data_IF_580546900792
#
_entry.id   IF_580546900792
#
_cell.length_a   1.000
_cell.length_b   1.000
_cell.length_c   1.000
_cell.angle_alpha   90.00
_cell.angle_beta   90.00
_cell.angle_gamma   90.00
#
_symmetry.space_group_name_H-M   'P 1'
#
loop_
_entity.id
_entity.type
_entity.pdbx_description
1 polymer ?
#
# COMPACT_ATOMS: atom_id res chain seq x y z
N UNK A 1 7.19 10.51 16.98
CA UNK A 1 6.25 11.17 15.39
C UNK A 1 5.51 12.13 16.15
N UNK A 2 5.02 13.23 15.61
CA UNK A 2 4.21 13.95 15.53
C UNK A 2 2.80 13.71 14.78
N UNK A 3 1.81 14.61 15.41
CA UNK A 3 0.37 14.04 14.56
C UNK A 3 0.75 13.60 13.04
N UNK A 4 1.00 15.11 12.58
CA UNK A 4 1.26 15.32 11.00
C UNK A 4 1.98 14.65 10.23
N UNK A 5 3.77 13.93 10.82
CA UNK A 5 4.11 13.03 10.45
C UNK A 5 3.64 11.29 10.37
N UNK A 6 2.75 11.57 11.13
CA UNK A 6 2.17 10.28 11.54
C UNK A 6 0.93 10.21 10.10
N UNK A 7 0.28 10.83 10.35
CA UNK A 7 -1.04 11.60 8.84
C UNK A 7 -0.11 11.50 7.98
N UNK A 8 0.96 11.84 7.25
CA UNK A 8 1.97 11.63 6.35
C UNK A 8 2.13 10.30 5.89
N UNK A 9 2.72 9.81 6.51
CA UNK A 9 3.00 8.07 6.73
C UNK A 9 1.84 7.30 6.27
N UNK A 10 0.74 7.39 6.86
CA UNK A 10 -0.51 7.17 6.68
C UNK A 10 -1.20 7.29 4.82
N UNK A 11 -1.08 8.08 4.88
CA UNK A 11 -1.28 9.08 3.38
C UNK A 11 -0.64 8.14 2.34
N UNK A 12 0.70 8.18 2.54
CA UNK A 12 1.86 7.52 1.79
C UNK A 12 1.47 6.22 1.33
N UNK A 13 1.58 5.48 2.62
CA UNK A 13 1.25 4.17 2.82
C UNK A 13 0.02 3.96 1.69
N UNK A 14 -1.06 4.57 1.78
CA UNK A 14 -1.89 4.68 1.37
C UNK A 14 -2.28 4.73 -0.49
N UNK A 15 -1.47 5.71 -0.45
CA UNK A 15 -1.20 5.83 -2.04
C UNK A 15 -0.31 4.65 -2.45
N UNK A 16 0.39 3.93 -1.90
CA UNK A 16 0.82 2.69 -2.31
C UNK A 16 -0.20 1.79 -2.44
N UNK A 17 -1.36 1.92 -1.64
CA UNK A 17 -1.61 0.72 -1.79
C UNK A 17 -3.35 1.05 -3.00
N UNK A 18 -3.09 2.17 -3.38
CA UNK A 18 -3.75 2.78 -4.33
C UNK A 18 -3.51 2.44 -5.36
N UNK A 19 -1.72 2.25 -5.99
CA UNK A 19 -0.99 1.27 -6.57
C UNK A 19 -1.59 0.16 -7.05
N UNK A 20 -1.28 -0.30 -5.96
CA UNK A 20 -1.34 -2.52 -5.30
C UNK A 20 -1.37 -2.51 -3.75
N UNK A 21 -3.02 -3.15 -4.24
CA UNK A 21 -3.62 -3.11 -3.14
C UNK A 21 -3.27 -3.61 -1.60
N UNK A 22 -2.48 -5.12 -2.05
CA UNK A 22 -1.60 -5.95 -1.08
C UNK A 22 0.10 -5.30 -0.34
N UNK A 23 0.23 -4.23 -1.38
CA UNK A 23 1.67 -4.08 -1.01
C UNK A 23 1.87 -3.23 -0.11
N UNK A 24 0.81 -1.98 0.28
CA UNK A 24 1.07 -1.80 1.44
C UNK A 24 0.36 -2.37 2.97
N UNK A 25 -0.31 -3.10 3.08
CA UNK A 25 -0.64 -4.51 4.09
C UNK A 25 0.51 -5.14 4.53
N UNK A 26 1.03 -5.63 3.34
CA UNK A 26 2.59 -6.48 3.28
C UNK A 26 3.46 -5.73 4.25
N UNK A 27 4.05 -4.57 3.63
CA UNK A 27 4.67 -3.42 3.63
C UNK A 27 4.57 -3.38 5.33
N UNK A 28 3.79 -3.04 6.22
CA UNK A 28 3.37 -2.95 7.30
C UNK A 28 3.22 -3.76 8.01
N UNK A 29 3.13 -5.24 7.65
CA UNK A 29 3.35 -6.45 8.21
C UNK A 29 4.40 -6.69 8.44
N UNK A 30 5.44 -6.54 7.49
CA UNK A 30 6.68 -6.84 7.79
C UNK A 30 7.67 -5.57 8.85
N UNK A 31 7.08 -4.08 8.76
CA UNK A 31 7.62 -3.15 9.34
C UNK A 31 6.86 -3.91 11.22
N UNK A 32 6.06 -4.32 11.14
CA UNK A 32 5.99 -4.90 12.12
C UNK A 32 6.43 -6.32 13.40
N UNK A 33 6.66 -6.80 11.85
CA UNK A 33 7.64 -8.14 12.23
C UNK A 33 9.25 -7.81 12.76
N UNK A 34 9.69 -6.51 11.78
CA UNK A 34 10.97 -6.16 12.01
C UNK A 34 11.03 -5.34 13.00
N UNK A 35 9.94 -5.29 13.79
CA UNK A 35 10.07 -4.38 15.13
C UNK A 35 10.22 -2.75 14.56
N UNK A 36 10.06 -2.55 13.14
CA UNK A 36 10.03 -0.81 12.62
C UNK A 36 9.28 -0.31 13.73
N UNK A 37 7.78 -0.93 13.96
CA UNK A 37 6.32 -0.81 14.33
C UNK A 37 6.14 -1.43 15.07
N UNK A 38 5.80 -0.02 16.73
CA UNK A 38 6.08 -1.09 18.01
C UNK A 38 4.14 -1.21 17.41
N UNK A 39 3.16 -2.38 17.70
CA UNK A 39 2.09 -2.99 18.03
C UNK A 39 2.10 -4.11 19.16
N UNK A 40 2.31 -3.88 19.92
CA UNK A 40 2.41 -4.77 21.49
C UNK A 40 1.85 -4.11 21.91
N UNK A 41 0.47 -5.37 22.26
CA UNK A 41 -0.60 -4.89 23.41
C UNK A 41 -1.68 -4.03 22.73
N UNK A 42 -1.71 -3.97 20.84
CA UNK A 42 -2.75 -3.11 20.49
C UNK A 42 -3.89 -4.08 19.67
N UNK A 43 -4.87 -3.68 19.00
CA UNK A 43 -5.88 -4.68 18.48
C UNK A 43 -4.71 -5.03 17.09
N UNK A 44 -3.61 -4.56 16.63
CA UNK A 44 -2.75 -4.76 15.73
C UNK A 44 -1.86 -5.99 15.59
N UNK A 45 -1.26 -5.86 16.72
CA UNK A 45 -0.44 -7.23 17.39
C UNK A 45 -0.42 -7.94 16.34
N UNK A 46 -1.62 -8.87 15.81
CA UNK A 46 -1.14 -10.13 14.90
C UNK A 46 -0.68 -10.04 13.52
N UNK A 47 -0.33 -8.80 12.66
CA UNK A 47 0.14 -8.30 11.64
C UNK A 47 1.85 -8.60 12.17
N UNK A 48 2.56 -8.69 13.02
CA UNK A 48 3.38 -9.19 13.22
C UNK A 48 4.02 -11.10 13.03
N UNK A 49 2.68 -11.36 13.40
CA UNK A 49 2.73 -12.78 13.15
C UNK A 49 3.15 -13.33 11.80
N UNK A 50 4.27 -14.60 12.19
CA UNK A 50 5.11 -14.94 10.85
C UNK A 50 4.16 -15.47 10.09
N UNK A 51 3.14 -16.45 10.23
CA UNK A 51 1.43 -16.19 9.36
C UNK A 51 0.88 -15.04 8.53
N UNK A 52 0.95 -14.20 9.36
CA UNK A 52 0.03 -13.13 8.57
C UNK A 52 0.98 -12.63 7.69
N UNK A 53 2.21 -12.28 8.14
CA UNK A 53 3.24 -11.79 6.77
C UNK A 53 3.44 -12.34 6.07
N UNK A 54 3.47 -14.27 6.11
CA UNK A 54 3.63 -14.66 4.71
C UNK A 54 2.55 -14.74 3.99
N UNK A 55 1.38 -14.72 4.80
CA UNK A 55 0.04 -14.74 3.98
C UNK A 55 -0.14 -13.53 2.98
N UNK A 56 0.12 -12.09 3.83
CA UNK A 56 -0.22 -11.16 3.05
C UNK A 56 1.12 -11.15 1.99
N UNK A 57 2.64 -11.35 2.11
CA UNK A 57 3.26 -11.53 1.33
C UNK A 57 2.90 -12.12 -0.11
N UNK A 58 2.18 -13.86 -0.10
CA UNK A 58 1.56 -14.04 -0.83
C UNK A 58 0.60 -13.21 -1.73
N UNK A 59 -0.26 -13.17 -1.20
CA UNK A 59 -1.21 -12.08 -1.90
C UNK A 59 -0.56 -10.89 -2.16
N UNK A 60 0.86 -9.96 -2.10
CA UNK A 60 0.81 -9.14 -3.29
C UNK A 60 2.00 -9.50 -3.70
N UNK A 61 2.64 -10.63 -3.85
CA UNK A 61 3.16 -11.51 -4.74
C UNK A 61 1.98 -11.84 -5.91
N UNK A 62 0.92 -12.43 -5.57
CA UNK A 62 -0.02 -13.11 -6.43
C UNK A 62 -0.74 -11.78 -7.43
N UNK A 63 -0.79 -10.72 -6.36
CA UNK A 63 -1.69 -9.43 -7.22
C UNK A 63 -0.48 -9.07 -8.61
N UNK A 64 0.96 -8.97 -7.88
CA UNK A 64 2.36 -8.43 -8.94
C UNK A 64 2.20 -9.35 -10.33
N UNK A 65 2.10 -11.11 -9.90
CA UNK A 65 1.73 -11.54 -11.26
C UNK A 65 0.86 -11.83 -12.16
N UNK A 66 -0.75 -11.37 -11.39
CA UNK A 66 -1.50 -11.39 -12.14
C UNK A 66 -2.07 -10.24 -12.71
N UNK A 67 -1.90 -9.22 -12.68
CA UNK A 67 -1.48 -8.01 -13.27
C UNK A 67 -0.73 -7.94 -14.42
N UNK A 68 -0.04 -8.57 -14.76
CA UNK A 68 1.13 -8.72 -15.72
C UNK A 68 0.18 -9.76 -16.73
N UNK A 69 -0.85 -10.29 -16.32
CA UNK A 69 -1.74 -11.34 -17.29
C UNK A 69 -2.13 -11.19 -18.44
N UNK A 70 -2.54 -11.14 -19.68
CA UNK A 70 -3.31 -10.47 -20.52
C UNK A 70 -4.79 -10.51 -20.58
N UNK A 71 -5.00 -11.45 -19.69
CA UNK A 71 -6.27 -11.83 -19.54
C UNK A 71 -7.29 -10.91 -18.07
N UNK A 72 -6.43 -9.75 -17.27
CA UNK A 72 -6.83 -9.41 -16.16
C UNK A 72 -8.12 -8.45 -16.83
N UNK A 73 -9.35 -8.92 -16.00
CA UNK A 73 -10.75 -7.58 -16.14
C UNK A 73 -9.93 -6.20 -16.15
N UNK A 74 -10.75 -5.16 -16.71
CA UNK A 74 -10.53 -3.92 -17.01
C UNK A 74 -10.16 -3.43 -15.40
N UNK A 75 -9.23 -2.50 -15.17
CA UNK A 75 -8.84 -1.91 -13.53
C UNK A 75 -9.55 -0.96 -12.81
N UNK A 76 -10.89 -0.93 -13.75
CA UNK A 76 -12.24 0.28 -13.47
C UNK A 76 -13.00 -0.89 -12.16
N UNK A 77 -12.86 -2.16 -12.15
CA UNK A 77 -14.32 -3.02 -11.58
C UNK A 77 -14.35 -2.30 -10.11
N UNK A 78 -15.60 -1.92 -9.96
CA UNK A 78 -15.43 -1.19 -8.40
C UNK A 78 -15.39 -2.35 -7.49
N UNK A 79 -14.91 -3.75 -7.48
CA UNK A 79 -14.27 -4.59 -6.60
C UNK A 79 -12.70 -3.91 -6.30
N UNK A 80 -11.96 -3.96 -7.43
CA UNK A 80 -10.72 -3.43 -7.40
C UNK A 80 -9.98 -2.08 -6.52
N UNK A 81 -11.00 -1.45 -6.65
CA UNK A 81 -10.80 0.47 -6.37
C UNK A 81 -11.63 -0.07 -4.31
N UNK A 82 -12.47 -0.65 -4.42
CA UNK A 82 -12.90 -0.68 -3.10
C UNK A 82 -11.90 -1.45 -2.71
N UNK A 83 -11.53 -3.06 -3.12
CA UNK A 83 -10.04 -3.23 -2.46
C UNK A 83 -8.86 -2.62 -1.93
N UNK A 84 -8.50 -1.74 -2.86
CA UNK A 84 -7.61 -0.82 -2.41
C UNK A 84 -7.84 0.12 -1.52
N UNK A 85 -9.08 0.82 -1.29
CA UNK A 85 -9.74 1.62 -0.42
C UNK A 85 -9.64 1.56 0.98
N UNK A 86 -9.89 -0.15 1.45
CA UNK A 86 -9.94 -0.99 2.13
C UNK A 86 -8.39 -1.64 2.60
N UNK A 87 -7.78 -1.58 2.18
CA UNK A 87 -6.34 -2.05 2.78
C UNK A 87 -5.22 -1.01 2.81
N UNK A 88 -5.69 0.46 1.76
CA UNK A 88 -5.36 1.61 2.84
C UNK A 88 -5.61 2.11 3.85
N UNK A 89 -6.73 2.19 3.85
CA UNK A 89 -7.11 2.68 5.08
C UNK A 89 -7.22 1.83 6.47
N UNK A 90 -7.01 0.23 5.89
CA UNK A 90 -6.48 -0.50 7.01
C UNK A 90 -4.95 -0.03 7.29
N UNK A 91 -3.92 -0.23 6.59
CA UNK A 91 -2.06 0.19 6.64
C UNK A 91 -2.63 1.40 7.21
N UNK A 92 -3.07 2.42 6.77
CA UNK A 92 -2.75 3.50 8.02
C UNK A 92 -3.58 3.52 9.13
N UNK A 93 -4.67 2.98 9.73
CA UNK A 93 -4.56 2.70 10.63
C UNK A 93 -3.67 2.03 11.27
N UNK A 94 -3.04 0.99 10.92
CA UNK A 94 -2.06 0.08 11.52
C UNK A 94 -1.16 1.17 12.00
N UNK A 95 -0.40 1.95 11.10
CA UNK A 95 0.42 2.60 10.90
C UNK A 95 0.07 3.89 12.35
N UNK A 96 -0.98 4.63 12.42
CA UNK A 96 -1.56 5.56 13.48
C UNK A 96 -1.88 5.00 14.54
N UNK A 97 -2.21 3.44 14.85
CA UNK A 97 -2.11 2.89 16.10
C UNK A 97 -1.00 3.08 16.96
N UNK A 98 0.27 2.47 16.10
CA UNK A 98 1.99 2.65 17.30
C UNK A 98 1.73 4.42 18.18
N UNK A 99 0.87 5.09 17.51
CA UNK A 99 1.23 6.65 18.06
C UNK A 99 -0.29 7.19 18.28
N UNK A 100 -0.99 6.40 18.76
CA UNK A 100 -2.69 6.63 19.38
C UNK A 100 -3.66 7.45 18.55
N UNK A 101 -2.91 7.64 17.03
CA UNK A 101 -4.03 8.36 15.77
C UNK A 101 -4.81 7.21 14.94
N UNK A 102 -5.49 6.44 15.46
CA UNK A 102 -5.48 5.11 14.73
C UNK A 102 -6.97 5.70 13.51
N UNK A 103 -7.61 6.30 13.67
CA UNK A 103 -9.00 7.06 13.21
C UNK A 103 -8.42 8.05 12.15
N UNK A 104 -7.18 8.95 12.65
CA UNK A 104 -6.61 10.00 11.61
C UNK A 104 -5.44 8.93 10.59
N UNK A 105 -5.10 8.02 10.74
CA UNK A 105 -4.23 7.35 9.88
C UNK A 105 -5.52 6.57 9.11
N UNK A 106 -6.52 5.60 9.66
CA UNK A 106 -7.23 5.33 8.71
C UNK A 106 -7.59 6.13 7.53
N UNK A 107 -8.04 7.35 7.90
CA UNK A 107 -8.82 9.09 7.00
C UNK A 107 -7.99 8.81 6.20
N UNK A 108 -6.47 9.02 6.31
CA UNK A 108 -5.71 9.65 5.89
C UNK A 108 -5.11 8.57 4.90
N UNK A 109 -5.06 7.34 5.04
CA UNK A 109 -4.93 5.97 4.49
C UNK A 109 -5.78 5.62 3.29
N UNK A 110 -6.94 6.40 3.83
CA UNK A 110 -8.20 5.79 2.81
C UNK A 110 -8.13 7.06 1.84
N UNK A 111 -7.83 8.07 1.75
CA UNK A 111 -7.66 9.47 0.85
C UNK A 111 -6.77 9.33 0.07
N UNK A 112 -5.44 8.74 0.42
CA UNK A 112 -3.86 8.39 -0.23
C UNK A 112 -4.28 7.33 -1.24
N UNK A 113 -5.19 6.25 -1.11
CA UNK A 113 -5.79 5.09 -1.84
C UNK A 113 -6.51 5.73 -2.92
N UNK A 114 -7.41 6.75 -2.92
CA UNK A 114 -7.97 7.40 -3.97
C UNK A 114 -7.10 8.24 -4.53
N UNK A 115 -6.08 8.88 -4.00
CA UNK A 115 -5.18 9.85 -4.77
C UNK A 115 -4.25 8.41 -5.42
N UNK A 116 -3.80 7.53 -5.14
CA UNK A 116 -2.87 6.74 -5.84
C UNK A 116 -3.40 6.06 -7.13
N UNK A 117 -4.66 5.43 -6.61
CA UNK A 117 -6.07 5.27 -8.00
C UNK A 117 -5.84 5.85 -8.93
N UNK A 118 -6.52 7.17 -8.63
CA UNK A 118 -6.86 8.28 -9.58
C UNK A 118 -5.27 8.70 -10.50
N UNK A 119 -4.51 9.42 -9.69
CA UNK A 119 -3.01 9.38 -10.06
C UNK A 119 -2.27 8.20 -10.31
N UNK A 120 -2.38 7.29 -10.50
CA UNK A 120 -1.20 5.83 -10.86
C UNK A 120 -2.08 5.68 -12.13
N UNK A 121 -3.61 5.72 -12.46
CA UNK A 121 -4.22 5.50 -13.45
C UNK A 121 -3.88 6.39 -14.77
N UNK A 122 -3.72 8.04 -14.02
CA UNK A 122 -3.81 9.02 -15.23
C UNK A 122 -1.86 9.30 -15.95
N UNK A 123 -1.14 8.59 -14.88
CA UNK A 123 0.59 8.66 -14.67
C UNK A 123 0.39 7.51 -16.20
N UNK A 124 0.11 6.31 -15.60
CA UNK A 124 0.32 5.14 -16.56
C UNK A 124 -0.56 5.62 -17.73
N UNK A 125 -1.88 5.56 -17.94
CA UNK A 125 -2.21 6.02 -19.36
C UNK A 125 -1.47 7.25 -20.27
N UNK A 126 -0.59 8.34 -19.72
CA UNK A 126 -0.08 9.52 -20.16
C UNK A 126 1.62 8.60 -20.36
N UNK A 127 1.99 7.57 -19.73
CA UNK A 127 3.44 7.16 -19.94
C UNK A 127 2.97 5.71 -21.19
N UNK A 128 2.22 5.04 -21.21
CA UNK A 128 1.52 4.47 -22.13
C UNK A 128 1.44 4.79 -24.11
N UNK A 129 0.99 6.32 -23.93
CA UNK A 129 0.61 6.98 -24.61
C UNK A 129 1.40 7.34 -25.61
N UNK A 130 3.01 7.94 -24.35
CA UNK A 130 4.12 8.25 -24.72
C UNK A 130 5.36 6.80 -25.15
N UNK A 131 4.96 5.87 -24.91
CA UNK A 131 5.75 4.59 -25.09
C UNK A 131 5.25 3.41 -25.76
N UNK A 132 4.60 4.32 -27.43
CA UNK A 132 4.14 3.73 -28.38
C UNK A 132 3.16 2.47 -27.93
N UNK A 133 2.74 2.39 -26.94
CA UNK A 133 1.54 1.99 -26.62
C UNK A 133 1.84 -0.11 -25.85
N UNK A 134 3.42 0.76 -25.05
CA UNK A 134 4.23 -0.35 -24.91
C UNK A 134 3.84 -0.34 -23.38
N UNK A 135 2.87 -1.50 -22.79
CA UNK A 135 2.04 -1.26 -21.49
C UNK A 135 2.90 -1.75 -20.95
N UNK A 136 3.93 -2.95 -20.48
CA UNK A 136 4.78 -4.03 -19.61
C UNK A 136 5.54 -3.18 -19.13
N UNK A 137 6.50 -2.72 -19.81
CA UNK A 137 7.26 -1.77 -19.44
C UNK A 137 7.13 -0.88 -18.30
N UNK A 138 5.96 0.09 -18.57
CA UNK A 138 5.45 1.06 -17.85
C UNK A 138 4.74 0.29 -16.07
N UNK A 139 4.29 -0.95 -16.53
CA UNK A 139 3.70 -1.24 -15.64
C UNK A 139 4.98 -2.29 -14.52
N UNK A 140 5.95 -2.87 -14.80
CA UNK A 140 6.91 -2.59 -14.31
C UNK A 140 7.77 -1.48 -13.41
N UNK A 141 7.85 -0.71 -13.49
CA UNK A 141 8.14 0.67 -13.07
C UNK A 141 7.34 1.04 -12.12
N UNK A 142 6.27 0.74 -12.37
CA UNK A 142 4.71 1.46 -11.26
C UNK A 142 4.80 0.44 -10.08
N UNK A 143 5.15 -1.49 -10.77
CA UNK A 143 5.31 -2.15 -9.25
C UNK A 143 6.33 -1.99 -8.82
N UNK A 144 7.80 -1.68 -8.61
CA UNK A 144 9.07 -1.44 -8.18
C UNK A 144 8.67 0.21 -7.80
N UNK A 145 8.11 0.74 -7.95
CA UNK A 145 7.63 2.16 -7.11
C UNK A 145 6.75 1.59 -6.24
N UNK A 146 5.75 1.47 -6.15
CA UNK A 146 4.88 0.60 -5.49
C UNK A 146 5.40 -0.14 -4.29
N UNK A 147 5.96 -0.91 -4.82
CA UNK A 147 6.96 -2.01 -3.54
C UNK A 147 8.32 -1.13 -2.87
N UNK A 148 9.43 -0.86 -3.09
CA UNK A 148 9.84 -0.09 -3.02
C UNK A 148 9.51 1.37 -2.05
N UNK A 149 8.54 2.11 -2.62
CA UNK A 149 7.84 3.13 -1.53
C UNK A 149 7.64 2.48 -0.40
N UNK A 150 6.55 1.44 -0.56
CA UNK A 150 5.62 0.61 0.50
C UNK A 150 6.67 0.58 1.76
N UNK A 151 7.87 -0.50 1.32
CA UNK A 151 8.61 -0.69 2.21
C UNK A 151 9.74 0.76 2.40
N UNK A 152 9.56 1.52 1.76
CA UNK A 152 11.04 2.74 2.22
C UNK A 152 9.71 3.55 3.71
N UNK A 153 8.14 3.69 3.26
CA UNK A 153 7.71 4.22 3.85
C UNK A 153 7.64 3.50 5.18
N UNK A 154 7.38 1.88 5.12
CA UNK A 154 7.59 0.90 6.48
C UNK A 154 8.77 1.37 7.43
N UNK A 155 9.60 1.54 6.44
CA UNK A 155 11.04 1.53 7.71
C UNK A 155 11.51 3.41 8.01
N UNK A 156 10.40 3.88 7.21
CA UNK A 156 10.74 5.61 7.93
C UNK A 156 10.09 5.91 9.46
N UNK A 157 9.11 4.38 9.19
CA UNK A 157 8.22 4.72 10.69
C UNK A 157 9.30 3.81 11.71
N UNK A 158 10.24 3.62 11.82
CA UNK A 158 11.14 3.52 12.57
C UNK A 158 11.93 4.82 13.18
N UNK A 159 12.29 5.17 12.04
CA UNK A 159 13.70 6.81 12.51
C UNK A 159 12.77 7.79 12.60
N UNK A 160 11.72 8.00 12.47
CA UNK A 160 11.15 9.37 12.41
C UNK A 160 10.11 8.73 13.52
#
# INVERSE_FOLDING_TARGET
MTHFLVLLLALLIGVVAGLRAFTAPASVAWAAALSWINLDGTWAQWLAHPVTVTVLTILAVVELVTDQLPRTPSRKTPVQFVARLITGAFAGAVIGTAWGYTFGGLGAGLVGAVLGTLGGYEARSRLVARNDGHDLPVALVEDAVAVLGGFAIAALTAIV
#
